data_IF_483943472445
#
_entry.id   IF_483943472445
#
_cell.length_a   1.000
_cell.length_b   1.000
_cell.length_c   1.000
_cell.angle_alpha   90.00
_cell.angle_beta   90.00
_cell.angle_gamma   90.00
#
_symmetry.space_group_name_H-M   'P 1'
#
loop_
_entity.id
_entity.type
_entity.pdbx_description
1 polymer ?
#
# COMPACT_ATOMS: atom_id res chain seq x y z
N UNK A 1 1.83 14.20 -22.96
CA UNK A 1 1.01 12.54 -23.06
C UNK A 1 0.22 12.79 -21.99
N UNK A 2 -1.18 12.04 -22.13
CA UNK A 2 -2.16 12.43 -20.80
C UNK A 2 -1.45 10.97 -20.16
N UNK A 3 -1.64 11.39 -18.63
CA UNK A 3 -1.16 10.26 -18.11
C UNK A 3 -2.22 9.23 -17.74
N UNK A 4 -2.65 8.09 -18.34
CA UNK A 4 -3.03 6.89 -17.73
C UNK A 4 -3.70 7.34 -16.27
N UNK A 5 -5.32 7.48 -15.95
CA UNK A 5 -6.12 7.81 -14.73
C UNK A 5 -5.26 6.69 -13.72
N UNK A 6 -5.42 7.08 -12.97
CA UNK A 6 -5.27 6.06 -11.23
C UNK A 6 -6.10 6.67 -10.16
N UNK A 7 -7.03 5.57 -9.75
CA UNK A 7 -7.72 5.32 -7.97
C UNK A 7 -6.96 5.49 -7.21
N UNK A 8 -6.53 6.24 -6.21
CA UNK A 8 -5.95 6.08 -5.38
C UNK A 8 -7.01 5.94 -4.14
N UNK A 9 -6.91 4.78 -3.42
CA UNK A 9 -7.44 4.11 -2.19
C UNK A 9 -7.06 4.48 -0.78
N UNK A 10 -7.14 5.36 0.45
CA UNK A 10 -6.70 5.40 1.23
C UNK A 10 -7.83 5.33 2.77
N UNK A 11 -7.42 4.46 3.81
CA UNK A 11 -8.53 3.95 4.31
C UNK A 11 -7.87 5.29 6.03
N UNK A 12 -8.53 5.54 6.71
CA UNK A 12 -8.80 6.09 7.45
C UNK A 12 -9.26 5.70 8.88
N UNK A 13 -8.84 5.44 9.93
CA UNK A 13 -9.42 4.77 11.10
C UNK A 13 -8.96 5.73 12.63
N UNK A 14 -9.67 6.91 12.51
CA UNK A 14 -9.72 8.13 13.14
C UNK A 14 -8.47 9.00 12.95
N UNK A 15 -8.53 9.09 11.39
CA UNK A 15 -6.90 9.57 10.84
C UNK A 15 -7.24 10.36 9.54
N UNK A 16 -8.39 11.15 9.97
CA UNK A 16 -8.86 12.22 8.74
C UNK A 16 -7.52 13.28 8.62
N UNK A 17 -7.15 13.80 10.12
CA UNK A 17 -6.41 14.70 9.68
C UNK A 17 -4.65 14.28 8.70
N UNK A 18 -4.72 13.02 8.97
CA UNK A 18 -3.31 12.47 8.30
C UNK A 18 -3.95 12.27 6.53
N UNK A 19 -5.05 11.83 6.46
CA UNK A 19 -5.64 11.69 5.26
C UNK A 19 -5.51 12.84 4.41
N UNK A 20 -6.40 14.43 4.97
CA UNK A 20 -6.12 15.18 4.52
C UNK A 20 -4.76 15.82 4.50
N UNK A 21 -3.47 15.51 4.99
CA UNK A 21 -2.03 15.87 4.77
C UNK A 21 -1.79 15.03 3.31
N UNK A 22 -2.41 14.15 3.32
CA UNK A 22 -1.36 13.32 1.99
C UNK A 22 -2.55 13.61 0.76
N UNK A 23 -3.93 14.15 1.31
CA UNK A 23 -4.20 14.95 -0.23
C UNK A 23 -4.18 16.19 -0.74
N UNK A 24 -3.42 16.86 0.25
CA UNK A 24 -2.59 18.08 -0.22
C UNK A 24 -1.22 18.02 -0.75
N UNK A 25 -0.48 16.84 -0.01
CA UNK A 25 0.65 16.83 -0.88
C UNK A 25 0.34 16.26 -2.36
N UNK A 26 -0.83 14.73 -2.70
CA UNK A 26 -1.01 14.61 -4.07
C UNK A 26 -1.72 16.00 -4.52
N UNK A 27 -2.11 16.47 -4.40
CA UNK A 27 -3.24 17.94 -4.62
C UNK A 27 -1.53 18.58 -5.53
N UNK A 28 -0.62 18.87 -4.52
CA UNK A 28 0.48 19.88 -4.77
C UNK A 28 1.10 19.16 -5.67
N UNK A 29 1.59 17.71 -5.79
CA UNK A 29 2.91 17.02 -6.37
C UNK A 29 2.30 16.65 -7.72
N UNK A 30 1.10 15.75 -7.45
CA UNK A 30 1.06 14.61 -8.48
C UNK A 30 0.05 15.16 -9.82
N UNK A 31 -0.74 16.44 -9.71
CA UNK A 31 -1.60 17.07 -10.97
C UNK A 31 -2.95 16.35 -11.18
N UNK A 32 -3.47 16.47 -12.77
CA UNK A 32 -4.63 15.61 -13.06
C UNK A 32 -4.19 14.51 -13.08
N UNK A 33 -5.63 13.81 -13.40
CA UNK A 33 -5.79 12.35 -13.77
C UNK A 33 -5.59 11.41 -12.42
N UNK A 34 -5.98 11.79 -11.58
CA UNK A 34 -6.04 10.93 -9.89
C UNK A 34 -7.33 11.21 -9.62
N UNK A 35 -8.11 10.25 -9.25
CA UNK A 35 -9.56 10.29 -8.19
C UNK A 35 -9.36 9.29 -7.59
N UNK A 36 -9.60 10.21 -6.15
CA UNK A 36 -8.94 9.54 -4.42
C UNK A 36 -10.71 8.95 -4.23
N UNK A 37 -10.45 8.10 -3.56
CA UNK A 37 -11.42 7.04 -2.56
C UNK A 37 -10.75 7.23 -1.18
N UNK A 38 -11.67 7.98 -0.39
CA UNK A 38 -10.95 7.88 1.18
C UNK A 38 -12.45 7.14 1.74
N UNK A 39 -11.77 5.74 2.63
CA UNK A 39 -12.71 4.66 3.29
C UNK A 39 -12.81 5.25 4.74
N UNK A 40 -13.60 5.84 5.01
CA UNK A 40 -13.80 6.37 6.80
C UNK A 40 -14.28 5.05 7.39
N UNK A 41 -13.09 4.38 7.59
CA UNK A 41 -13.26 2.76 8.35
C UNK A 41 -13.82 3.37 10.00
N UNK A 42 -13.10 4.04 10.91
CA UNK A 42 -14.23 4.80 11.88
C UNK A 42 -14.11 6.11 11.69
N UNK A 43 -15.44 7.07 11.49
CA UNK A 43 -15.34 8.36 11.68
C UNK A 43 -14.59 9.06 12.63
N UNK A 44 -13.78 10.31 12.31
CA UNK A 44 -13.29 11.48 13.01
C UNK A 44 -13.89 12.34 13.16
N UNK A 45 -14.06 13.47 14.18
CA UNK A 45 -14.10 14.34 14.18
C UNK A 45 -13.44 15.36 13.53
N UNK A 46 -12.54 15.11 12.64
CA UNK A 46 -11.94 16.13 11.85
C UNK A 46 -12.35 15.53 10.50
N UNK A 47 -13.28 16.48 9.69
CA UNK A 47 -13.65 16.26 8.36
C UNK A 47 -12.87 16.07 6.85
N UNK A 48 -12.93 14.84 6.35
CA UNK A 48 -11.84 15.06 5.19
C UNK A 48 -12.30 16.03 3.96
N UNK A 49 -11.41 16.61 3.33
CA UNK A 49 -11.53 17.59 2.29
C UNK A 49 -11.73 17.06 1.45
N UNK A 50 -13.36 17.20 1.00
CA UNK A 50 -13.53 16.89 -0.28
C UNK A 50 -13.61 18.22 -1.28
N UNK A 51 -13.21 19.44 -0.99
CA UNK A 51 -13.41 20.63 -2.03
C UNK A 51 -12.23 21.16 -1.99
N UNK A 52 -11.51 22.23 -2.63
CA UNK A 52 -10.34 23.02 -3.30
C UNK A 52 -9.43 21.90 -3.69
N UNK A 53 -9.32 20.56 -3.70
CA UNK A 53 -8.40 19.49 -4.26
C UNK A 53 -8.41 19.53 -6.17
N UNK A 54 -7.54 19.65 -6.94
CA UNK A 54 -7.97 19.20 -8.23
C UNK A 54 -8.37 18.06 -8.72
N UNK A 55 -8.10 16.96 -7.54
CA UNK A 55 -8.68 15.97 -7.59
C UNK A 55 -9.52 15.23 -7.11
N UNK A 56 -10.46 14.63 -8.11
CA UNK A 56 -12.13 14.66 -7.31
C UNK A 56 -11.90 13.67 -5.58
N UNK A 57 -12.22 13.62 -4.65
CA UNK A 57 -12.40 12.63 -3.91
C UNK A 57 -13.89 12.26 -3.57
N UNK A 58 -13.99 10.50 -3.29
CA UNK A 58 -14.91 10.20 -2.98
C UNK A 58 -15.01 9.56 -1.87
N UNK A 59 -15.86 9.83 -0.78
CA UNK A 59 -16.06 9.00 0.41
C UNK A 59 -16.54 7.65 0.69
N UNK A 60 -16.37 6.57 1.27
CA UNK A 60 -17.23 5.49 1.63
C UNK A 60 -17.17 5.74 3.35
N UNK A 61 -18.23 5.80 4.02
CA UNK A 61 -18.43 5.43 5.34
C UNK A 61 -18.35 3.97 5.86
N UNK A 62 -17.73 3.11 6.62
CA UNK A 62 -18.56 2.37 7.57
C UNK A 62 -19.34 2.12 8.23
N UNK A 63 -20.24 1.52 8.23
CA UNK A 63 -20.82 1.61 9.56
C UNK A 63 -20.65 0.64 10.78
N UNK A 64 -19.63 0.09 10.95
CA UNK A 64 -18.51 -1.07 11.58
C UNK A 64 -17.10 -0.97 10.70
N UNK A 65 -16.27 -1.06 11.40
CA UNK A 65 -14.81 -1.03 11.77
C UNK A 65 -14.52 -2.54 10.60
N UNK A 66 -13.85 -2.31 9.59
CA UNK A 66 -13.66 -3.32 8.58
C UNK A 66 -11.81 -3.82 8.69
N UNK A 67 -11.79 -4.62 8.05
CA UNK A 67 -10.18 -5.07 7.75
C UNK A 67 -9.43 -4.64 6.79
N UNK A 68 -8.23 -4.19 6.74
CA UNK A 68 -7.81 -3.89 5.58
C UNK A 68 -8.17 -3.97 3.73
N UNK A 69 -7.99 -5.30 4.19
CA UNK A 69 -8.45 -5.98 2.72
C UNK A 69 -9.79 -5.57 1.68
N UNK A 70 -10.38 -5.81 3.24
CA UNK A 70 -11.63 -5.50 2.53
C UNK A 70 -12.48 -4.21 2.63
N UNK A 71 -11.97 -3.21 3.04
CA UNK A 71 -12.00 -1.70 2.50
C UNK A 71 -10.94 -1.20 1.55
N UNK A 72 -9.85 -2.09 1.23
CA UNK A 72 -9.32 -1.79 -0.03
C UNK A 72 -9.63 -2.19 -1.73
N UNK A 73 -10.54 -3.42 -1.56
CA UNK A 73 -11.40 -4.39 -2.17
C UNK A 73 -12.61 -3.83 -2.20
N UNK A 74 -13.62 -2.57 -1.10
CA UNK A 74 -14.51 -1.67 -1.39
C UNK A 74 -14.42 -0.81 -2.00
N UNK A 75 -12.82 0.10 -1.66
CA UNK A 75 -13.04 0.82 -2.92
C UNK A 75 -12.65 0.69 -4.28
N UNK A 76 -12.03 -0.46 -4.62
CA UNK A 76 -11.35 -1.09 -5.89
C UNK A 76 -12.87 -1.01 -6.82
N UNK A 77 -14.26 -1.60 -6.05
CA UNK A 77 -15.37 -1.82 -6.88
C UNK A 77 -15.61 0.12 -7.49
N UNK A 78 -15.07 1.27 -6.94
CA UNK A 78 -14.97 2.40 -7.62
C UNK A 78 -13.86 3.17 -8.84
N UNK A 79 -13.17 2.06 -8.62
CA UNK A 79 -12.02 2.36 -9.55
C UNK A 79 -12.48 1.63 -11.15
N UNK A 80 -12.66 2.82 -11.93
CA UNK A 80 -12.71 2.60 -13.43
C UNK A 80 -11.20 2.93 -14.25
N UNK A 81 -10.11 2.97 -13.19
CA UNK A 81 -8.51 3.53 -13.92
C UNK A 81 -8.10 2.53 -14.65
N UNK A 82 -7.18 2.54 -15.26
CA UNK A 82 -5.85 1.58 -15.18
C UNK A 82 -4.95 1.24 -14.13
N UNK A 83 -5.01 2.06 -13.16
CA UNK A 83 -4.14 1.52 -12.24
C UNK A 83 -5.04 2.05 -10.84
N UNK A 84 -4.44 1.55 -9.85
CA UNK A 84 -5.02 1.09 -8.92
C UNK A 84 -4.11 1.49 -7.67
N UNK A 85 -4.40 2.53 -6.66
CA UNK A 85 -3.27 2.72 -5.77
C UNK A 85 -3.84 2.83 -4.36
N UNK A 86 -3.07 1.53 -3.65
CA UNK A 86 -3.39 1.45 -2.44
C UNK A 86 -2.06 2.43 -1.47
N UNK A 87 -2.55 3.61 -0.36
CA UNK A 87 -1.70 4.07 0.65
C UNK A 87 -2.35 4.16 1.90
N UNK A 88 -1.14 4.01 2.62
CA UNK A 88 -1.83 4.33 3.95
C UNK A 88 -1.94 5.72 4.31
N UNK A 89 -2.78 6.35 5.04
CA UNK A 89 -3.05 7.95 5.30
C UNK A 89 -1.81 8.86 6.17
N UNK A 90 -0.96 7.81 6.73
CA UNK A 90 0.17 8.63 7.38
C UNK A 90 1.43 8.34 6.51
N UNK A 91 1.35 8.34 4.83
CA UNK A 91 2.32 8.19 3.36
C UNK A 91 2.26 10.05 3.09
N UNK A 92 3.27 10.52 3.00
CA UNK A 92 3.60 11.84 2.40
C UNK A 92 4.77 12.29 1.16
N UNK A 93 4.00 12.72 0.55
CA UNK A 93 4.72 12.65 -1.15
C UNK A 93 5.36 14.07 -1.47
N UNK A 94 6.56 13.85 -1.56
CA UNK A 94 8.14 15.26 -1.24
C UNK A 94 7.90 15.92 -3.45
N UNK A 95 7.37 14.16 -4.14
CA UNK A 95 7.64 14.43 -5.78
C UNK A 95 6.20 13.34 -5.83
N UNK A 96 5.89 13.58 -7.49
CA UNK A 96 4.91 12.47 -7.84
C UNK A 96 5.72 11.53 -8.34
N UNK A 97 5.43 10.35 -7.14
CA UNK A 97 5.49 8.81 -7.66
C UNK A 97 5.30 7.81 -8.64
N UNK A 98 4.10 8.72 -9.25
CA UNK A 98 3.30 7.46 -10.38
C UNK A 98 4.13 7.45 -11.45
N UNK A 99 4.12 8.80 -12.24
CA UNK A 99 5.22 8.28 -13.37
C UNK A 99 5.94 7.38 -13.82
N UNK A 100 6.75 7.40 -12.38
CA UNK A 100 7.93 6.18 -12.55
C UNK A 100 7.58 5.01 -12.42
N UNK A 101 6.42 4.73 -11.57
CA UNK A 101 5.91 3.36 -11.26
C UNK A 101 4.89 3.34 -12.32
N UNK A 102 4.50 3.80 -12.80
CA UNK A 102 3.60 3.21 -13.80
C UNK A 102 4.42 3.16 -15.22
N UNK A 103 5.46 3.55 -15.11
CA UNK A 103 6.68 2.98 -16.44
C UNK A 103 7.21 1.72 -15.93
N UNK A 104 7.31 1.04 -14.31
CA UNK A 104 7.74 0.05 -14.71
C UNK A 104 6.47 -0.62 -14.28
N UNK A 105 5.58 -0.68 -14.37
CA UNK A 105 3.95 -1.50 -14.61
C UNK A 105 4.01 -1.61 -16.19
N UNK A 106 4.31 -0.90 -17.01
CA UNK A 106 4.18 -1.12 -18.52
C UNK A 106 5.37 -2.23 -19.32
N UNK A 107 6.34 -2.51 -18.09
CA UNK A 107 6.91 -3.88 -18.42
C UNK A 107 6.20 -4.80 -18.30
N UNK A 108 6.22 -5.83 -19.44
CA UNK A 108 5.56 -7.33 -19.57
C UNK A 108 5.51 -7.84 -18.47
N UNK A 109 4.21 -8.70 -18.02
CA UNK A 109 3.51 -9.20 -16.93
C UNK A 109 4.03 -8.11 -15.24
N UNK A 110 4.23 -6.85 -15.21
CA UNK A 110 4.18 -6.39 -14.37
C UNK A 110 2.51 -6.19 -13.47
N UNK A 111 2.56 -6.38 -12.53
CA UNK A 111 1.42 -6.50 -11.38
C UNK A 111 1.38 -5.81 -10.62
N UNK A 112 2.10 -5.12 -10.25
CA UNK A 112 2.14 -3.87 -8.93
C UNK A 112 3.59 -3.56 -8.76
N UNK A 113 3.96 -2.26 -8.42
CA UNK A 113 5.27 -1.63 -8.42
C UNK A 113 5.02 -0.66 -6.96
N UNK A 114 6.27 -0.45 -5.92
CA UNK A 114 5.91 0.26 -4.91
C UNK A 114 7.00 0.94 -5.31
N UNK A 115 7.65 1.94 -4.44
CA UNK A 115 8.36 2.91 -4.13
C UNK A 115 9.37 2.63 -2.95
N UNK A 116 10.38 3.16 -2.84
CA UNK A 116 11.20 3.13 -1.47
C UNK A 116 10.30 4.07 -0.70
N UNK A 117 10.51 3.32 0.51
CA UNK A 117 9.74 3.71 2.10
C UNK A 117 10.90 4.31 2.75
N UNK A 118 10.76 5.78 2.71
CA UNK A 118 11.19 6.30 4.15
C UNK A 118 10.77 6.82 5.67
N UNK A 119 11.38 6.95 6.13
CA UNK A 119 10.95 7.55 7.66
C UNK A 119 10.68 9.06 7.52
N UNK A 120 10.28 9.97 8.33
CA UNK A 120 10.48 11.04 8.33
C UNK A 120 12.32 10.97 8.89
N UNK A 121 12.33 10.81 9.50
CA UNK A 121 13.99 10.76 9.92
C UNK A 121 15.08 10.52 8.40
N UNK A 122 14.57 9.87 7.58
CA UNK A 122 15.58 9.66 6.30
C UNK A 122 16.38 8.14 6.46
N UNK A 123 15.78 7.19 7.36
CA UNK A 123 16.27 6.30 7.22
C UNK A 123 15.05 4.94 6.49
N UNK A 124 15.69 4.22 5.43
CA UNK A 124 14.81 3.45 4.87
C UNK A 124 13.70 2.29 5.82
N UNK A 125 12.80 2.51 5.48
CA UNK A 125 12.17 1.28 5.80
C UNK A 125 11.76 0.14 5.12
N UNK A 126 11.52 -0.88 5.67
CA UNK A 126 11.66 -2.41 4.89
C UNK A 126 9.92 -2.41 4.30
N UNK A 127 10.05 -1.88 3.01
CA UNK A 127 9.06 -1.49 2.25
C UNK A 127 9.09 -3.18 1.18
N UNK A 128 10.26 -3.24 0.89
CA UNK A 128 10.41 -4.40 -0.29
C UNK A 128 11.27 -5.66 0.46
N UNK A 129 10.37 -6.74 0.46
CA UNK A 129 11.11 -8.09 1.45
C UNK A 129 10.71 -8.98 0.81
N UNK A 130 11.62 -10.22 1.20
CA UNK A 130 11.20 -11.51 0.98
C UNK A 130 10.00 -12.16 1.72
N UNK A 131 9.73 -13.57 0.73
CA UNK A 131 8.53 -14.23 1.70
C UNK A 131 9.18 -14.88 2.73
N UNK A 132 8.19 -14.74 4.24
CA UNK A 132 7.96 -15.20 4.99
C UNK A 132 8.22 -16.75 4.79
N UNK A 133 9.65 -17.40 5.52
CA UNK A 133 9.37 -18.84 5.87
C UNK A 133 9.53 -19.24 7.34
N UNK A 134 9.03 -20.60 7.66
CA UNK A 134 8.96 -21.01 8.99
C UNK A 134 10.85 -20.69 9.44
N UNK A 135 11.79 -20.68 8.58
CA UNK A 135 13.20 -20.89 8.59
C UNK A 135 13.59 -19.11 9.10
N UNK A 136 12.84 -18.58 8.44
CA UNK A 136 13.38 -17.23 8.30
C UNK A 136 12.22 -16.19 9.61
N UNK A 137 11.50 -16.97 9.97
CA UNK A 137 10.69 -15.92 11.02
C UNK A 137 11.43 -16.79 12.68
N UNK A 138 11.92 -17.93 12.43
CA UNK A 138 12.63 -18.25 13.84
C UNK A 138 13.98 -17.85 13.64
N UNK A 139 14.89 -17.37 12.71
CA UNK A 139 15.89 -16.78 12.60
C UNK A 139 15.74 -15.75 13.18
N UNK A 140 14.51 -14.60 12.87
CA UNK A 140 14.35 -13.30 13.41
C UNK A 140 13.95 -13.07 15.02
N UNK A 141 13.51 -14.45 15.22
CA UNK A 141 13.39 -14.21 17.22
C UNK A 141 14.96 -14.18 17.73
N UNK A 142 15.76 -14.68 17.13
CA UNK A 142 17.05 -14.89 17.57
C UNK A 142 18.49 -14.26 16.75
N UNK A 143 17.84 -13.24 15.57
CA UNK A 143 19.24 -12.55 15.10
C UNK A 143 18.69 -10.95 15.26
N UNK A 144 20.05 -10.40 15.18
CA UNK A 144 19.72 -8.91 15.57
C UNK A 144 18.94 -8.43 14.49
N UNK A 145 18.21 -6.99 14.22
CA UNK A 145 17.58 -6.49 13.20
C UNK A 145 18.60 -6.88 11.65
N UNK A 146 18.26 -7.66 10.66
CA UNK A 146 19.20 -7.57 9.28
C UNK A 146 18.91 -6.32 8.22
N UNK A 147 19.55 -5.80 7.45
CA UNK A 147 19.62 -4.64 6.81
C UNK A 147 18.14 -5.12 5.62
N UNK A 148 18.04 -4.26 4.96
CA UNK A 148 17.25 -4.12 3.73
C UNK A 148 17.62 -5.61 3.24
N UNK A 149 16.00 -6.63 2.76
CA UNK A 149 15.75 -7.73 1.98
C UNK A 149 16.99 -7.58 0.70
N UNK A 150 16.10 -6.04 -0.15
CA UNK A 150 16.86 -5.97 -0.96
C UNK A 150 17.45 -4.27 -0.99
N UNK A 151 18.35 -4.08 -2.34
CA UNK A 151 18.84 -2.92 -2.09
C UNK A 151 18.64 -1.88 -2.96
N UNK A 152 18.65 -1.07 -2.25
CA UNK A 152 18.19 0.57 -2.65
C UNK A 152 18.60 1.26 -3.66
N UNK A 153 19.78 0.93 -4.13
CA UNK A 153 20.31 1.76 -5.18
C UNK A 153 20.23 1.45 -6.62
N UNK A 154 19.91 0.32 -6.78
CA UNK A 154 19.74 0.01 -7.94
C UNK A 154 18.12 -0.02 -8.50
N UNK A 155 18.12 0.12 -9.97
CA UNK A 155 17.07 0.86 -10.73
C UNK A 155 15.37 -0.55 -10.41
N UNK A 156 14.71 -0.18 -10.91
CA UNK A 156 13.33 -1.30 -10.72
C UNK A 156 13.69 -2.42 -10.90
N UNK A 157 13.94 -3.44 -9.50
CA UNK A 157 14.23 -4.69 -9.37
C UNK A 157 12.66 -5.83 -9.05
N UNK A 158 12.78 -7.04 -9.56
CA UNK A 158 11.60 -7.91 -9.30
C UNK A 158 11.85 -8.28 -7.72
N UNK A 159 10.88 -8.50 -6.50
CA UNK A 159 11.26 -8.65 -5.19
C UNK A 159 9.89 -9.77 -5.08
N UNK A 160 9.81 -10.24 -3.96
CA UNK A 160 9.02 -11.40 -3.55
C UNK A 160 7.83 -10.71 -3.04
N UNK A 161 7.37 -9.72 -2.19
CA UNK A 161 6.23 -8.72 -1.94
C UNK A 161 6.61 -7.50 -1.85
N UNK A 162 5.90 -6.21 -1.51
CA UNK A 162 6.03 -4.75 -1.25
C UNK A 162 5.03 -4.70 -0.10
N UNK A 163 4.96 -4.23 0.62
CA UNK A 163 4.18 -3.61 2.01
C UNK A 163 3.04 -2.99 1.77
N UNK A 164 1.99 -3.07 2.12
CA UNK A 164 0.85 -2.21 2.01
C UNK A 164 0.47 -1.13 1.64
N UNK A 165 1.97 -0.06 2.58
CA UNK A 165 2.35 1.59 2.71
C UNK A 165 1.60 2.07 1.60
N UNK A 166 2.09 1.52 0.68
CA UNK A 166 2.25 1.90 -0.82
C UNK A 166 2.14 1.43 -1.97
N UNK A 167 1.43 1.01 -2.86
CA UNK A 167 1.62 -0.04 -3.99
C UNK A 167 0.31 0.57 -4.60
N UNK A 168 1.23 0.63 -6.55
CA UNK A 168 0.58 0.80 -7.46
C UNK A 168 0.29 -0.44 -8.26
N UNK A 169 -1.02 -0.77 -8.49
CA UNK A 169 -1.37 -1.86 -9.14
C UNK A 169 -1.52 -1.62 -10.45
N UNK A 170 -1.47 -2.55 -11.44
CA UNK A 170 -2.17 -2.50 -12.77
C UNK A 170 -3.81 -3.06 -12.03
N UNK A 171 -4.88 -2.11 -12.77
CA UNK A 171 -6.25 -2.26 -12.51
C UNK A 171 -6.78 -3.58 -12.98
N UNK A 172 -6.20 -4.23 -14.27
CA UNK A 172 -6.61 -5.76 -14.56
C UNK A 172 -5.92 -6.40 -14.15
N UNK A 173 -4.81 -6.77 -13.24
CA UNK A 173 -4.37 -7.69 -12.24
C UNK A 173 -4.68 -7.73 -11.26
N UNK A 174 -5.02 -6.28 -10.69
CA UNK A 174 -5.71 -6.73 -9.37
C UNK A 174 -6.94 -7.53 -9.63
N UNK A 175 -7.48 -6.61 -10.51
CA UNK A 175 -9.31 -7.38 -10.64
C UNK A 175 -9.23 -8.63 -11.17
N UNK A 176 -7.91 -9.55 -11.72
CA UNK A 176 -7.79 -10.85 -12.14
C UNK A 176 -7.44 -11.49 -10.30
N UNK A 177 -6.96 -11.08 -9.67
CA UNK A 177 -6.16 -11.97 -8.54
C UNK A 177 -7.77 -11.04 -7.58
N UNK A 178 -8.98 -11.00 -7.54
CA UNK A 178 -9.70 -10.77 -7.25
C UNK A 178 -9.87 -10.17 -5.94
N UNK A 179 -8.71 -9.09 -5.86
CA UNK A 179 -8.13 -7.83 -4.67
C UNK A 179 -7.31 -8.78 -4.03
N UNK A 180 -7.32 -8.07 -2.92
CA UNK A 180 -7.07 -8.76 -1.36
C UNK A 180 -7.98 -9.80 -0.85
N UNK A 181 -7.21 -10.83 0.01
CA UNK A 181 -7.92 -11.93 0.88
C UNK A 181 -8.43 -11.38 1.78
N UNK A 182 -10.06 -10.97 1.80
CA UNK A 182 -10.51 -10.38 3.33
C UNK A 182 -10.23 -11.50 4.46
N UNK A 183 -10.10 -12.47 4.46
CA UNK A 183 -9.73 -13.59 5.71
C UNK A 183 -8.69 -13.06 6.15
N UNK A 184 -7.39 -12.48 5.96
CA UNK A 184 -6.87 -11.71 6.39
C UNK A 184 -7.08 -10.10 6.55
N UNK A 185 -7.66 -10.00 8.06
CA UNK A 185 -8.50 -9.03 8.76
C UNK A 185 -7.18 -7.59 8.69
N UNK A 186 -5.80 -7.53 8.92
CA UNK A 186 -4.95 -7.20 9.12
C UNK A 186 -3.54 -7.87 9.11
N UNK A 187 -2.86 -7.37 8.20
CA UNK A 187 -1.54 -8.13 8.19
C UNK A 187 -1.34 -9.21 7.23
N UNK A 188 -0.26 -9.43 6.41
CA UNK A 188 -0.06 -10.35 5.18
C UNK A 188 -1.17 -10.74 4.03
N UNK A 189 -2.07 -9.79 4.20
CA UNK A 189 -3.12 -9.45 2.74
C UNK A 189 -2.06 -8.80 1.92
N UNK A 190 -0.92 -8.47 2.09
CA UNK A 190 -0.36 -7.68 0.63
C UNK A 190 0.66 -8.75 0.29
N UNK A 191 1.11 -9.28 1.63
CA UNK A 191 2.43 -10.61 1.14
C UNK A 191 1.63 -11.20 0.70
N UNK A 192 0.02 -12.03 0.90
CA UNK A 192 -0.72 -12.85 -0.11
C UNK A 192 -1.14 -12.76 -1.47
N UNK A 193 -1.43 -11.36 -2.00
CA UNK A 193 -1.43 -10.93 -2.85
C UNK A 193 -0.51 -10.57 -3.86
N UNK A 194 1.30 -10.31 -3.11
CA UNK A 194 2.29 -10.73 -4.30
C UNK A 194 2.57 -12.13 -4.32
N UNK A 195 2.10 -12.61 -3.47
CA UNK A 195 2.12 -14.55 -3.43
C UNK A 195 1.40 -14.77 -4.91
N UNK A 196 0.29 -14.65 -5.04
CA UNK A 196 -1.00 -14.77 -5.98
C UNK A 196 -0.58 -14.16 -7.13
N UNK A 197 -0.07 -12.82 -7.32
CA UNK A 197 0.72 -12.41 -8.54
C UNK A 197 1.71 -13.21 -9.14
N UNK A 198 2.81 -13.51 -8.49
CA UNK A 198 3.84 -14.66 -9.06
C UNK A 198 3.38 -15.84 -9.50
N UNK A 199 2.42 -16.14 -8.59
CA UNK A 199 2.07 -17.81 -8.99
C UNK A 199 0.91 -17.41 -10.82
N UNK A 200 0.25 -16.42 -10.80
CA UNK A 200 -0.17 -16.21 -12.23
C UNK A 200 0.59 -15.64 -13.07
N UNK A 201 1.91 -15.50 -12.80
CA UNK A 201 3.17 -14.86 -13.79
C UNK A 201 2.92 -13.48 -13.58
N UNK A 202 2.67 -12.85 -12.33
CA UNK A 202 2.77 -11.50 -12.63
C UNK A 202 4.17 -11.12 -12.06
N UNK A 203 4.71 -10.16 -12.13
CA UNK A 203 6.01 -9.33 -11.25
C UNK A 203 5.68 -8.68 -10.02
N UNK A 204 6.17 -8.97 -9.13
CA UNK A 204 6.11 -7.55 -8.35
C UNK A 204 7.72 -6.50 -8.28
N UNK A 205 7.25 -5.30 -8.33
CA UNK A 205 8.24 -4.50 -8.88
C UNK A 205 8.32 -3.88 -7.74
N UNK A 206 9.82 -3.72 -7.00
CA UNK A 206 10.10 -2.13 -6.06
C UNK A 206 10.98 -1.26 -7.07
N UNK A 207 10.96 -0.39 -6.75
CA UNK A 207 11.27 1.18 -7.52
C UNK A 207 12.32 2.01 -6.41
N UNK A 208 13.34 1.54 -6.12
CA UNK A 208 13.88 2.51 -5.37
C UNK A 208 14.95 3.94 -5.94
N UNK A 209 14.26 4.06 -6.98
CA UNK A 209 14.36 5.63 -7.57
C UNK A 209 13.58 6.79 -7.65
N UNK A 210 12.44 6.00 -6.75
CA UNK A 210 11.57 7.30 -6.57
C UNK A 210 11.03 6.53 -5.22
N UNK A 211 10.53 7.70 -4.33
CA UNK A 211 10.46 7.75 -3.08
C UNK A 211 9.23 7.97 -2.55
N UNK A 212 8.71 7.55 -1.44
CA UNK A 212 7.40 8.39 -0.41
C UNK A 212 7.86 8.48 1.33
N UNK A 213 7.55 9.37 1.82
CA UNK A 213 7.90 9.13 3.66
C UNK A 213 6.63 8.75 4.29
N UNK A 214 6.96 7.65 5.03
CA UNK A 214 5.69 7.02 5.76
C UNK A 214 5.89 7.55 7.45
N UNK A 215 4.94 8.50 7.55
CA UNK A 215 5.23 8.87 9.07
C UNK A 215 4.47 8.32 10.14
N UNK A 216 4.81 7.12 10.03
CA UNK A 216 3.97 6.27 10.96
C UNK A 216 4.45 6.77 12.47
N UNK A 217 3.18 6.75 13.04
CA UNK A 217 2.94 7.22 14.03
C UNK A 217 3.09 6.11 15.10
N UNK A 218 4.16 5.55 15.49
CA UNK A 218 3.99 4.53 16.27
C UNK A 218 3.12 3.60 17.39
N UNK A 219 2.04 4.18 17.40
CA UNK A 219 0.95 3.92 18.64
C UNK A 219 0.45 2.39 18.54
N UNK A 220 0.64 1.90 16.65
CA UNK A 220 0.47 0.34 16.39
C UNK A 220 1.24 -0.83 17.41
N UNK A 221 2.16 -0.93 17.82
CA UNK A 221 3.09 -1.81 17.83
C UNK A 221 3.16 -1.94 20.13
N UNK A 222 1.86 -1.38 20.14
CA UNK A 222 2.29 -2.17 21.72
C UNK A 222 0.45 -2.62 22.19
N UNK A 223 -0.40 -2.52 21.12
CA UNK A 223 -2.24 -3.48 21.08
C UNK A 223 -1.84 -4.87 21.37
N UNK A 224 -2.39 -5.67 22.16
CA UNK A 224 -2.28 -6.65 22.32
C UNK A 224 -2.78 -7.61 21.23
N UNK A 225 -4.24 -6.92 20.62
CA UNK A 225 -5.26 -7.25 19.25
C UNK A 225 -4.07 -7.56 18.34
N UNK A 226 -3.63 -6.17 18.06
CA UNK A 226 -2.80 -6.14 16.81
C UNK A 226 -1.88 -7.26 16.72
N UNK A 227 -1.34 -7.62 17.55
CA UNK A 227 -0.76 -8.63 18.06
C UNK A 227 -0.85 -10.33 17.16
N UNK A 228 -2.23 -10.43 18.03
CA UNK A 228 -3.05 -11.63 17.68
C UNK A 228 -3.57 -11.45 16.43
N UNK A 229 -3.51 -10.57 15.73
CA UNK A 229 -3.65 -10.51 13.93
C UNK A 229 -2.40 -10.50 13.35
N UNK A 230 -1.71 -10.17 13.64
CA UNK A 230 -0.12 -10.69 13.23
C UNK A 230 -0.13 -12.23 13.16
N UNK A 231 -0.57 -12.42 14.49
CA UNK A 231 -0.32 -14.11 14.39
C UNK A 231 -1.01 -15.15 13.65
N UNK A 232 -2.17 -14.48 13.48
CA UNK A 232 -2.93 -15.31 13.07
C UNK A 232 -2.92 -15.26 11.31
N UNK A 233 -3.31 -14.06 10.73
CA UNK A 233 -2.47 -13.95 9.50
C UNK A 233 -1.26 -14.47 9.18
N UNK A 234 -0.18 -14.53 9.93
CA UNK A 234 1.02 -15.42 9.71
C UNK A 234 0.56 -16.91 9.66
N UNK A 235 -0.05 -17.52 10.59
CA UNK A 235 -0.36 -18.75 10.16
C UNK A 235 -1.03 -19.07 9.16
N UNK A 236 -1.94 -18.15 9.01
CA UNK A 236 -3.04 -18.44 7.63
C UNK A 236 -1.78 -18.43 6.48
N UNK A 237 -0.96 -17.52 6.12
CA UNK A 237 -0.43 -17.58 5.14
C UNK A 237 0.94 -18.59 5.09
N UNK A 238 1.43 -19.37 6.36
CA UNK A 238 2.16 -20.62 6.40
C UNK A 238 1.76 -22.20 5.48
N UNK A 239 0.38 -21.74 6.25
CA UNK A 239 -0.55 -23.20 5.98
C UNK A 239 -0.92 -22.87 4.67
N UNK A 240 -0.93 -22.13 3.69
CA UNK A 240 -1.10 -22.19 2.28
C UNK A 240 -0.31 -21.94 1.20
#
# INVERSE_FOLDING_TARGET
MSHAGITVSIVSHRQNALVNDLLRDIDRVCGEGIEIVVTENVPDETAVLIGGTRCPVKIITNQRPRGFAENHNAAFTRCVTPFYCVANPDIRLTSNPFPVLQQALAREHAGVAGPLVRSPAGSVEDSARRFPTAVSLTRKLFAAPAGPDYPVERGPIEVDWIAGMFMLFDSAAFRAMSGFDEAYFLYYEDVDLCRRLHRSGHAVIYVPGVEVVHDARRASRRKLSLMRHHAASMLRFLLR
#
